data_IF_426341499414
#
_entry.id   IF_426341499414
#
_cell.length_a   1.000
_cell.length_b   1.000
_cell.length_c   1.000
_cell.angle_alpha   90.00
_cell.angle_beta   90.00
_cell.angle_gamma   90.00
#
_symmetry.space_group_name_H-M   'P 1'
#
loop_
_entity.id
_entity.type
_entity.pdbx_description
1 polymer ?
#
# COMPACT_ATOMS: atom_id res chain seq x y z
N UNK A 1 -23.78 -0.58 44.98
CA UNK A 1 -23.82 0.50 43.38
C UNK A 1 -23.24 -0.24 42.71
N UNK A 2 -24.03 -0.39 41.84
CA UNK A 2 -24.42 -0.79 40.77
C UNK A 2 -23.85 -0.19 39.24
N UNK A 3 -22.83 -0.94 38.61
CA UNK A 3 -22.22 -0.35 37.33
C UNK A 3 -23.28 -1.04 35.99
N UNK A 4 -23.63 0.06 34.96
CA UNK A 4 -24.42 -1.01 33.74
C UNK A 4 -23.23 -1.04 32.63
N UNK A 5 -22.75 -1.82 32.31
CA UNK A 5 -21.99 -2.05 31.34
C UNK A 5 -22.24 -1.99 29.74
N UNK A 6 -22.06 -1.12 28.96
CA UNK A 6 -22.93 -1.24 27.61
C UNK A 6 -21.55 -1.49 26.44
N UNK A 7 -21.18 -2.22 25.85
CA UNK A 7 -19.94 -2.62 24.89
C UNK A 7 -21.12 -2.71 23.61
N UNK A 8 -21.39 -1.80 22.63
CA UNK A 8 -22.14 -2.64 21.51
C UNK A 8 -21.20 -2.00 20.81
N UNK A 9 -19.68 -2.48 20.96
CA UNK A 9 -18.79 -3.36 20.06
C UNK A 9 -17.21 -2.17 20.23
N UNK A 10 -16.78 -2.64 20.98
CA UNK A 10 -15.52 -2.69 21.52
C UNK A 10 -15.14 -1.12 21.70
N UNK A 11 -15.74 -0.78 22.49
CA UNK A 11 -15.63 0.57 23.21
C UNK A 11 -16.82 0.51 24.41
N UNK A 12 -16.46 -0.09 25.64
CA UNK A 12 -17.59 -0.14 26.75
C UNK A 12 -17.53 1.26 27.32
N UNK A 13 -18.31 1.71 27.80
CA UNK A 13 -18.31 2.88 28.81
C UNK A 13 -19.62 2.36 29.51
N UNK A 14 -19.20 2.79 30.70
CA UNK A 14 -19.72 2.42 32.42
C UNK A 14 -20.79 3.93 32.66
N UNK A 15 -22.26 3.55 32.84
CA UNK A 15 -22.80 4.48 33.45
C UNK A 15 -23.01 3.67 35.07
N UNK A 16 -23.04 4.86 36.27
CA UNK A 16 -23.26 4.59 37.38
C UNK A 16 -25.02 4.40 37.15
N UNK A 17 -25.95 3.44 37.99
CA UNK A 17 -27.41 3.20 37.96
C UNK A 17 -28.07 4.40 38.68
N UNK A 18 -26.99 5.04 39.80
CA UNK A 18 -27.32 5.83 40.63
C UNK A 18 -27.87 6.82 39.70
N UNK A 19 -27.01 7.52 38.62
CA UNK A 19 -26.61 9.02 38.01
C UNK A 19 -27.67 8.42 36.76
N UNK A 20 -28.26 7.52 36.49
CA UNK A 20 -29.22 6.86 35.23
C UNK A 20 -30.83 7.14 35.63
N UNK A 21 -30.94 6.56 36.87
CA UNK A 21 -32.19 6.96 37.35
C UNK A 21 -33.23 8.06 37.87
N UNK A 22 -32.31 9.20 37.53
CA UNK A 22 -32.91 10.70 38.00
C UNK A 22 -33.33 10.93 36.12
N UNK A 23 -34.27 11.82 35.87
CA UNK A 23 -34.68 11.92 34.71
C UNK A 23 -33.34 12.58 33.42
N UNK A 24 -32.56 13.55 34.08
CA UNK A 24 -31.25 14.22 33.39
C UNK A 24 -30.19 12.63 33.34
N UNK A 25 -30.11 12.23 34.00
CA UNK A 25 -29.47 10.43 33.27
C UNK A 25 -30.08 9.95 32.37
N UNK A 26 -31.25 9.48 32.28
CA UNK A 26 -31.75 8.90 31.32
C UNK A 26 -31.68 10.01 30.23
N UNK A 27 -32.19 11.06 29.97
CA UNK A 27 -32.01 11.96 28.75
C UNK A 27 -29.83 11.92 28.43
N UNK A 28 -29.04 11.87 29.04
CA UNK A 28 -27.60 11.85 28.95
C UNK A 28 -27.44 10.35 28.19
N UNK A 29 -28.30 9.55 28.54
CA UNK A 29 -28.23 8.06 27.78
C UNK A 29 -28.68 8.04 26.41
N UNK A 30 -29.76 8.39 27.00
CA UNK A 30 -30.35 8.50 25.44
C UNK A 30 -30.05 9.28 24.17
N UNK A 31 -29.47 10.65 25.10
CA UNK A 31 -28.40 11.01 23.99
C UNK A 31 -26.95 10.85 23.43
N UNK A 32 -26.46 9.61 23.97
CA UNK A 32 -25.30 9.02 24.04
C UNK A 32 -25.82 8.01 22.82
N UNK A 33 -26.78 7.34 22.79
CA UNK A 33 -27.32 6.30 21.64
C UNK A 33 -27.84 7.21 20.50
N UNK A 34 -28.65 8.22 20.66
CA UNK A 34 -28.97 8.83 19.05
C UNK A 34 -27.74 9.54 18.61
N UNK A 35 -26.52 9.81 19.39
CA UNK A 35 -25.72 10.55 18.61
C UNK A 35 -24.72 9.18 17.66
N UNK A 36 -24.54 8.01 18.09
CA UNK A 36 -23.97 7.02 18.23
C UNK A 36 -24.97 6.40 16.94
N UNK A 37 -25.93 6.18 16.89
CA UNK A 37 -27.28 5.80 16.14
C UNK A 37 -26.71 6.77 15.03
N UNK A 38 -26.60 7.93 15.02
CA UNK A 38 -26.62 8.90 13.51
C UNK A 38 -25.03 8.71 13.21
N UNK A 39 -24.25 8.71 13.60
CA UNK A 39 -22.92 8.30 13.16
C UNK A 39 -22.47 6.26 13.14
N UNK A 40 -23.89 6.17 12.81
CA UNK A 40 -23.53 4.37 12.51
C UNK A 40 -24.15 4.54 10.98
N UNK A 41 -25.44 5.55 10.75
CA UNK A 41 -26.17 5.82 9.58
C UNK A 41 -24.95 6.77 8.51
N UNK A 42 -24.54 8.05 9.19
CA UNK A 42 -23.82 8.48 8.08
C UNK A 42 -22.51 7.38 7.70
N UNK A 43 -22.24 6.85 8.61
CA UNK A 43 -21.20 5.41 7.83
C UNK A 43 -21.79 4.65 6.99
N UNK A 44 -23.02 4.10 7.39
CA UNK A 44 -23.46 2.84 6.16
C UNK A 44 -23.61 4.17 4.99
N UNK A 45 -24.33 5.16 5.03
CA UNK A 45 -24.68 5.92 4.05
C UNK A 45 -23.13 6.04 3.08
N UNK A 46 -21.91 6.30 4.12
CA UNK A 46 -20.64 6.42 3.14
C UNK A 46 -20.53 5.10 2.29
N UNK A 47 -20.38 4.22 3.26
CA UNK A 47 -20.16 2.73 2.38
C UNK A 47 -20.97 2.71 1.27
N UNK A 48 -22.15 2.77 1.45
CA UNK A 48 -23.40 2.65 0.22
C UNK A 48 -22.87 3.03 -1.41
N UNK A 49 -22.72 4.52 -0.58
CA UNK A 49 -22.24 5.45 -1.63
C UNK A 49 -20.64 5.01 -2.37
N UNK A 50 -20.11 4.51 -1.53
CA UNK A 50 -19.05 3.50 -2.29
C UNK A 50 -19.33 2.68 -3.12
N UNK A 51 -19.55 1.62 -2.37
CA UNK A 51 -20.21 0.85 -3.25
C UNK A 51 -21.22 0.58 -4.92
N UNK A 52 -21.97 1.64 -4.26
CA UNK A 52 -22.40 2.06 -5.96
C UNK A 52 -21.76 2.85 -7.06
N UNK A 53 -20.59 3.31 -6.60
CA UNK A 53 -19.32 3.76 -7.28
C UNK A 53 -18.65 2.94 -7.66
N UNK A 54 -18.56 1.79 -7.20
CA UNK A 54 -17.64 0.80 -7.66
C UNK A 54 -18.37 -0.06 -8.41
N UNK A 55 -19.68 -0.21 -8.27
CA UNK A 55 -20.69 -0.72 -9.11
C UNK A 55 -20.66 -0.37 -10.41
N UNK A 56 -20.74 0.93 -10.29
CA UNK A 56 -20.78 1.89 -11.65
C UNK A 56 -19.51 1.89 -12.68
N UNK A 57 -18.63 1.97 -11.64
CA UNK A 57 -16.77 1.91 -12.57
C UNK A 57 -16.97 0.35 -13.23
N UNK A 58 -17.55 -1.05 -12.83
CA UNK A 58 -17.35 -2.33 -12.93
C UNK A 58 -18.43 -2.30 -14.17
N UNK A 59 -19.17 -2.16 -13.81
CA UNK A 59 -20.28 -1.90 -15.29
C UNK A 59 -19.82 -0.98 -16.60
N UNK A 60 -19.12 -0.47 -16.46
CA UNK A 60 -18.38 0.75 -17.56
C UNK A 60 -17.41 -0.02 -17.73
N UNK A 61 -15.94 -0.36 -17.26
CA UNK A 61 -15.00 -1.37 -17.39
C UNK A 61 -14.71 -2.74 -18.03
N UNK A 62 -15.96 -3.53 -17.69
CA UNK A 62 -16.12 -4.62 -17.79
C UNK A 62 -16.65 -5.57 -18.91
N UNK A 63 -17.41 -4.07 -20.43
CA UNK A 63 -18.07 -4.22 -21.78
C UNK A 63 -16.98 -4.07 -22.23
N UNK A 64 -15.42 -2.77 -22.09
CA UNK A 64 -14.64 -2.69 -22.67
C UNK A 64 -13.67 -3.04 -22.81
N UNK A 65 -13.27 -4.10 -21.54
CA UNK A 65 -12.32 -4.76 -21.60
C UNK A 65 -12.70 -6.25 -22.54
N UNK A 66 -13.67 -6.71 -22.50
CA UNK A 66 -14.34 -8.16 -23.35
C UNK A 66 -14.82 -7.71 -24.20
N UNK A 67 -14.87 -6.53 -25.05
CA UNK A 67 -15.31 -6.23 -26.36
C UNK A 67 -13.47 -6.17 -26.59
N UNK A 68 -12.61 -5.90 -26.01
CA UNK A 68 -11.09 -5.94 -26.34
C UNK A 68 -10.38 -7.27 -26.53
N UNK A 69 -10.64 -8.37 -25.43
CA UNK A 69 -10.50 -9.69 -25.36
C UNK A 69 -10.71 -10.06 -26.91
N UNK A 70 -11.88 -10.08 -26.95
CA UNK A 70 -12.53 -10.50 -28.98
C UNK A 70 -11.62 -9.87 -29.85
N UNK A 71 -11.54 -8.88 -29.93
CA UNK A 71 -10.94 -7.84 -31.03
C UNK A 71 -9.54 -7.38 -31.04
N UNK A 72 -8.31 -8.51 -30.30
CA UNK A 72 -7.26 -8.38 -29.98
C UNK A 72 -6.26 -7.28 -30.54
N UNK A 73 -6.76 -6.17 -30.02
CA UNK A 73 -6.35 -5.26 -29.51
C UNK A 73 -5.61 -4.65 -28.78
N UNK A 74 -3.94 -4.17 -29.02
CA UNK A 74 -2.92 -4.29 -27.82
C UNK A 74 -3.75 -3.32 -26.55
N UNK A 75 -3.73 -3.87 -25.45
CA UNK A 75 -4.75 -3.25 -24.20
C UNK A 75 -4.05 -1.89 -23.77
N UNK A 76 -2.94 -1.55 -24.30
CA UNK A 76 -2.43 -0.52 -23.87
C UNK A 76 -2.89 1.33 -24.54
N UNK A 77 -3.67 1.06 -25.72
CA UNK A 77 -4.32 2.20 -26.32
C UNK A 77 -5.62 3.09 -25.29
N UNK A 78 -5.98 2.35 -24.37
CA UNK A 78 -7.56 2.23 -24.50
C UNK A 78 -7.61 3.87 -22.56
N UNK A 79 -6.54 3.72 -21.78
CA UNK A 79 -6.26 4.61 -21.20
C UNK A 79 -5.82 6.01 -21.41
N UNK A 80 -5.23 5.97 -22.55
CA UNK A 80 -5.17 7.37 -22.97
C UNK A 80 -5.49 8.08 -24.17
N UNK A 81 -7.15 8.23 -23.82
CA UNK A 81 -7.98 8.64 -24.40
C UNK A 81 -9.25 9.33 -23.84
N UNK A 82 -9.34 9.62 -22.20
CA UNK A 82 -10.03 9.82 -21.22
C UNK A 82 -9.55 11.74 -21.12
N UNK A 83 -9.20 12.38 -21.84
CA UNK A 83 -8.99 13.60 -21.51
C UNK A 83 -10.34 14.83 -21.31
N UNK A 84 -10.31 15.55 -20.51
CA UNK A 84 -11.63 15.51 -19.91
C UNK A 84 -12.54 15.07 -18.99
N UNK A 85 -12.13 14.62 -18.07
CA UNK A 85 -13.37 14.20 -16.98
C UNK A 85 -12.78 14.95 -15.80
N UNK A 86 -12.96 15.73 -15.19
CA UNK A 86 -12.05 16.62 -14.34
C UNK A 86 -12.68 16.31 -12.57
N UNK A 87 -11.95 15.36 -11.96
CA UNK A 87 -11.61 15.44 -10.53
C UNK A 87 -12.33 14.16 -10.27
N UNK A 88 -12.92 12.96 -10.86
CA UNK A 88 -13.25 11.84 -10.60
C UNK A 88 -11.95 10.58 -10.75
N UNK A 89 -11.40 11.19 -11.72
CA UNK A 89 -10.67 10.29 -12.21
C UNK A 89 -9.16 10.45 -11.80
N UNK A 90 -8.97 11.31 -10.89
CA UNK A 90 -7.61 11.45 -9.81
C UNK A 90 -7.48 10.08 -8.67
N UNK A 91 -8.98 9.41 -8.50
CA UNK A 91 -9.21 8.31 -7.71
C UNK A 91 -9.15 6.96 -8.37
N UNK A 92 -9.41 6.90 -9.34
CA UNK A 92 -8.79 5.46 -10.36
C UNK A 92 -6.97 5.86 -10.78
N UNK A 93 -6.54 6.70 -11.16
CA UNK A 93 -5.32 7.18 -11.27
C UNK A 93 -4.76 6.88 -9.92
N UNK A 94 -5.21 7.08 -8.88
CA UNK A 94 -4.89 6.24 -7.76
C UNK A 94 -4.84 4.88 -7.37
N UNK A 95 -5.96 4.57 -7.91
CA UNK A 95 -6.23 2.99 -8.06
C UNK A 95 -5.14 1.91 -9.12
N UNK A 96 -4.09 2.94 -10.13
CA UNK A 96 -2.50 2.51 -10.68
C UNK A 96 -1.71 2.33 -9.39
N UNK A 97 -1.86 2.13 -8.15
CA UNK A 97 -1.62 1.86 -7.21
C UNK A 97 -1.23 0.41 -7.08
N UNK A 98 -2.39 -0.50 -7.61
CA UNK A 98 -2.91 -1.97 -7.70
C UNK A 98 -1.73 -2.25 -8.60
N UNK A 99 -1.43 -1.76 -9.78
CA UNK A 99 -0.19 -2.06 -10.45
C UNK A 99 1.23 -2.34 -10.01
N UNK A 100 1.35 -0.97 -8.97
CA UNK A 100 2.95 -0.77 -8.20
C UNK A 100 3.10 -2.34 -7.60
N UNK A 101 1.95 -2.84 -6.57
CA UNK A 101 2.10 -3.65 -5.40
C UNK A 101 2.24 -5.27 -6.35
N UNK A 102 1.88 -5.07 -7.35
CA UNK A 102 2.12 -6.48 -7.95
C UNK A 102 3.43 -6.24 -8.95
N UNK A 103 3.94 -5.54 -9.51
CA UNK A 103 5.15 -5.12 -9.82
C UNK A 103 5.92 -4.87 -8.86
N UNK A 104 6.40 -4.13 -7.89
CA UNK A 104 7.03 -4.14 -7.02
C UNK A 104 6.47 -4.69 -5.77
N UNK A 105 7.00 -6.07 -5.84
CA UNK A 105 6.19 -6.80 -4.39
C UNK A 105 7.63 -6.37 -2.88
N UNK A 106 8.51 -6.79 -3.41
CA UNK A 106 9.82 -6.72 -2.60
C UNK A 106 9.88 -5.80 -1.43
N UNK A 107 10.25 -5.83 -0.47
CA UNK A 107 11.18 -4.77 0.00
C UNK A 107 12.32 -5.22 0.30
N UNK A 108 12.88 -4.18 1.19
CA UNK A 108 14.62 -4.52 1.45
C UNK A 108 15.21 -5.91 2.04
N UNK A 109 13.94 -6.42 2.75
CA UNK A 109 14.22 -7.30 3.79
C UNK A 109 14.09 -8.64 2.90
N UNK A 110 12.56 -8.12 2.34
CA UNK A 110 12.57 -9.84 1.57
C UNK A 110 13.42 -9.81 0.15
N UNK A 111 14.04 -8.48 -0.48
CA UNK A 111 14.96 -9.10 -1.32
C UNK A 111 16.52 -9.64 -0.08
N UNK A 112 16.86 -9.27 0.99
CA UNK A 112 17.53 -9.73 1.28
C UNK A 112 17.47 -11.54 1.48
N UNK A 113 16.51 -11.47 2.06
CA UNK A 113 15.76 -13.26 2.34
C UNK A 113 16.16 -13.76 0.92
N UNK A 114 15.52 -13.52 -0.24
CA UNK A 114 15.49 -14.30 -1.51
C UNK A 114 17.38 -14.02 -2.17
N UNK A 115 18.09 -13.49 -1.65
CA UNK A 115 19.46 -13.34 -1.96
C UNK A 115 19.82 -14.37 -1.35
N UNK A 116 19.47 -14.70 -0.19
CA UNK A 116 19.85 -16.60 0.16
C UNK A 116 21.18 -16.23 1.35
N UNK A 117 21.71 -14.91 1.86
CA UNK A 117 22.56 -15.04 2.69
C UNK A 117 22.24 -14.00 4.19
N UNK A 118 22.32 -14.99 5.29
CA UNK A 118 22.23 -14.94 6.45
C UNK A 118 22.64 -13.49 7.33
N UNK A 119 23.89 -13.19 6.31
CA UNK A 119 24.38 -12.09 7.07
C UNK A 119 24.32 -10.55 5.88
N UNK A 120 22.85 -10.54 5.36
CA UNK A 120 22.37 -9.05 5.15
C UNK A 120 21.39 -9.44 5.66
N UNK A 121 21.42 -7.82 6.55
CA UNK A 121 19.83 -7.63 7.58
C UNK A 121 19.35 -6.51 6.29
N UNK A 122 18.12 -6.40 6.15
CA UNK A 122 17.34 -4.98 6.04
C UNK A 122 18.03 -4.03 5.79
N UNK A 123 18.28 -3.74 6.65
CA UNK A 123 19.71 -2.09 6.91
C UNK A 123 20.88 -2.35 5.76
N UNK A 124 21.64 -3.51 5.74
CA UNK A 124 22.57 -4.00 4.76
C UNK A 124 22.08 -3.91 3.35
N UNK A 125 20.66 -4.70 3.69
CA UNK A 125 20.35 -4.64 1.64
C UNK A 125 20.38 -3.04 1.42
N UNK A 126 19.92 -2.35 1.79
CA UNK A 126 19.48 -0.57 1.94
C UNK A 126 20.77 0.13 1.44
N UNK A 127 21.63 -0.37 1.81
CA UNK A 127 23.31 0.29 1.27
C UNK A 127 23.58 0.03 0.38
N UNK A 128 23.57 -1.66 -0.17
CA UNK A 128 23.53 -2.09 -1.38
C UNK A 128 22.63 -1.68 -2.54
N UNK A 129 22.10 -1.49 -2.30
CA UNK A 129 20.90 -0.92 -3.09
C UNK A 129 21.44 0.43 -3.59
N UNK A 130 21.63 1.26 -2.60
CA UNK A 130 22.52 2.81 -2.87
C UNK A 130 23.73 3.15 -3.41
N UNK A 131 24.38 1.71 -3.14
CA UNK A 131 25.80 1.62 -3.41
C UNK A 131 25.70 1.45 -4.94
N UNK A 132 24.97 0.29 -5.25
CA UNK A 132 24.74 0.28 -7.06
C UNK A 132 23.76 0.83 -7.90
N UNK A 133 23.14 2.23 -7.72
CA UNK A 133 21.98 3.09 -8.10
C UNK A 133 21.03 2.57 -8.05
N UNK A 134 20.64 1.43 -7.37
CA UNK A 134 18.83 0.88 -8.00
C UNK A 134 18.45 1.72 -6.75
N UNK A 135 18.34 1.93 -5.69
CA UNK A 135 17.94 3.01 -4.89
C UNK A 135 17.77 4.09 -5.65
N UNK A 136 16.07 4.49 -5.85
CA UNK A 136 16.15 5.89 -6.54
C UNK A 136 15.55 5.64 -7.97
N UNK A 137 16.10 4.13 -8.99
CA UNK A 137 16.05 4.20 -9.80
C UNK A 137 14.44 3.45 -10.55
N UNK A 138 13.81 4.06 -11.40
CA UNK A 138 12.20 3.98 -11.32
C UNK A 138 11.93 2.37 -12.39
N UNK A 139 13.16 2.13 -12.86
CA UNK A 139 13.52 0.84 -13.38
C UNK A 139 12.76 -0.26 -12.70
N UNK A 140 13.91 -0.46 -10.90
CA UNK A 140 13.77 -1.45 -10.29
C UNK A 140 13.00 -0.76 -8.77
N UNK A 141 12.80 0.37 -8.46
CA UNK A 141 12.77 0.83 -7.03
C UNK A 141 11.57 2.03 -7.00
N UNK A 142 10.77 1.51 -6.11
CA UNK A 142 9.08 2.17 -6.53
C UNK A 142 9.10 2.88 -4.94
N UNK A 143 9.10 4.14 -4.26
CA UNK A 143 8.64 4.69 -2.90
C UNK A 143 7.10 5.43 -2.97
N UNK A 144 6.49 4.43 -1.84
CA UNK A 144 5.30 5.39 -1.92
C UNK A 144 4.83 5.97 -0.50
N UNK A 145 4.46 7.17 -0.08
CA UNK A 145 4.13 7.77 1.23
C UNK A 145 2.57 7.28 1.81
N UNK A 146 3.20 6.22 3.27
CA UNK A 146 1.88 5.66 3.97
C UNK A 146 1.65 6.86 5.01
N UNK A 147 2.48 8.10 5.23
CA UNK A 147 2.11 9.03 6.26
C UNK A 147 3.29 9.96 5.97
N UNK A 148 2.57 11.24 6.92
CA UNK A 148 3.36 12.37 6.46
C UNK A 148 5.36 11.77 6.52
N UNK A 149 5.27 11.02 7.83
CA UNK A 149 6.53 10.45 8.06
C UNK A 149 6.91 8.84 7.91
N UNK A 150 6.24 8.44 7.40
CA UNK A 150 6.49 6.96 6.65
C UNK A 150 6.84 6.89 5.36
N UNK A 151 7.54 6.23 4.92
CA UNK A 151 8.12 5.59 3.30
C UNK A 151 8.43 4.86 3.45
N UNK A 152 7.26 3.95 2.48
CA UNK A 152 7.57 2.54 1.97
C UNK A 152 8.75 2.22 0.71
N UNK A 153 9.74 1.28 0.78
CA UNK A 153 10.38 1.09 -0.10
C UNK A 153 9.82 -0.50 -0.83
N UNK A 154 10.35 -0.40 -2.16
CA UNK A 154 9.36 -1.44 -3.02
C UNK A 154 10.43 -1.42 -3.85
N UNK A 155 10.40 -2.72 -4.83
CA UNK A 155 11.46 -3.29 -5.11
C UNK A 155 10.94 -4.75 -6.37
N UNK A 156 11.09 -4.16 -7.45
CA UNK A 156 10.78 -5.36 -8.57
C UNK A 156 11.49 -6.93 -8.37
N UNK A 157 11.01 -7.81 -9.01
CA UNK A 157 11.51 -9.02 -8.74
C UNK A 157 12.69 -9.32 -9.65
N UNK A 158 13.10 -8.43 -10.69
CA UNK A 158 14.46 -8.38 -11.41
C UNK A 158 15.60 -7.56 -10.98
N UNK A 159 15.21 -6.76 -9.81
CA UNK A 159 16.08 -6.41 -8.93
C UNK A 159 17.30 -7.28 -8.49
N UNK A 160 16.82 -8.57 -7.87
CA UNK A 160 17.87 -9.57 -7.54
C UNK A 160 19.08 -9.77 -8.57
N UNK A 161 18.46 -9.91 -10.06
CA UNK A 161 19.40 -10.01 -11.35
C UNK A 161 20.43 -8.77 -11.70
N UNK A 162 19.45 -7.66 -11.25
CA UNK A 162 20.66 -6.71 -11.40
C UNK A 162 21.55 -6.16 -10.14
N UNK A 163 21.20 -6.43 -9.57
CA UNK A 163 21.87 -6.92 -8.36
C UNK A 163 23.76 -7.36 -8.84
N UNK A 164 23.29 -8.85 -8.86
CA UNK A 164 24.05 -9.68 -9.16
C UNK A 164 25.23 -9.02 -10.42
N UNK A 165 24.58 -8.49 -11.76
CA UNK A 165 25.14 -7.65 -12.85
C UNK A 165 25.21 -6.30 -12.48
N UNK A 166 25.44 -5.59 -11.78
CA UNK A 166 26.14 -4.15 -11.27
C UNK A 166 26.83 -4.54 -10.49
N UNK A 167 27.25 -5.69 -9.35
CA UNK A 167 28.38 -6.14 -8.86
C UNK A 167 29.43 -6.74 -9.66
N UNK A 168 29.20 -7.66 -10.54
CA UNK A 168 30.24 -8.09 -11.32
C UNK A 168 30.99 -6.99 -12.40
N UNK A 169 29.73 -6.09 -12.71
CA UNK A 169 30.19 -4.83 -13.76
C UNK A 169 30.51 -3.36 -13.39
N UNK A 170 30.76 -3.01 -12.15
CA UNK A 170 30.39 -1.84 -11.31
C UNK A 170 30.80 -0.82 -12.33
N UNK A 171 32.17 -0.55 -12.95
CA UNK A 171 32.89 0.52 -13.84
C UNK A 171 31.92 0.72 -15.34
N UNK A 172 30.74 -0.55 -15.57
CA UNK A 172 30.08 -0.25 -16.81
C UNK A 172 28.97 1.07 -16.18
N UNK A 173 28.30 0.88 -15.07
CA UNK A 173 27.23 1.53 -14.82
C UNK A 173 27.82 3.14 -14.09
N UNK A 174 29.18 3.39 -14.06
CA UNK A 174 29.86 4.27 -13.54
C UNK A 174 29.44 4.14 -11.75
N UNK A 175 29.75 3.35 -11.19
CA UNK A 175 29.52 3.22 -9.94
C UNK A 175 30.56 2.90 -9.24
N UNK A 176 30.70 3.98 -7.93
CA UNK A 176 31.88 3.90 -6.95
C UNK A 176 32.54 2.13 -6.66
N UNK A 177 33.67 1.71 -7.18
CA UNK A 177 34.00 0.85 -7.48
C UNK A 177 34.33 0.40 -5.79
N UNK A 178 34.93 1.20 -5.14
CA UNK A 178 34.86 1.18 -3.28
C UNK A 178 34.02 0.54 -2.68
N UNK A 179 32.35 0.87 -2.77
CA UNK A 179 31.36 0.87 -2.30
C UNK A 179 30.55 -0.15 -2.89
N UNK A 180 30.66 -0.43 -4.17
CA UNK A 180 30.59 -1.70 -4.58
C UNK A 180 30.68 -2.66 -3.90
N UNK A 181 33.07 -3.10 -3.70
CA UNK A 181 33.16 -3.96 -3.37
C UNK A 181 33.14 -3.73 -1.84
N UNK A 182 32.52 -2.95 -0.96
CA UNK A 182 32.00 -3.15 0.56
C UNK A 182 31.01 -3.96 0.21
N UNK A 183 30.24 -3.25 -0.68
CA UNK A 183 28.66 -4.08 -0.61
C UNK A 183 28.81 -5.48 -1.28
N UNK A 184 29.82 -6.22 -2.28
CA UNK A 184 29.89 -7.53 -2.80
C UNK A 184 30.64 -8.21 -1.43
N UNK A 185 31.45 -8.06 -0.95
CA UNK A 185 31.78 -8.71 0.74
C UNK A 185 30.44 -9.46 1.23
N UNK A 186 29.00 -8.61 1.29
CA UNK A 186 27.94 -9.39 1.72
C UNK A 186 27.09 -9.94 1.33
N UNK A 187 27.66 -9.86 -0.06
CA UNK A 187 26.72 -11.22 -1.09
C UNK A 187 27.90 -11.91 -1.19
N UNK A 188 28.27 -12.59 -0.67
CA UNK A 188 29.16 -14.21 -1.14
C UNK A 188 28.23 -14.88 -2.02
N UNK A 189 28.45 -15.75 -3.20
CA UNK A 189 27.89 -16.27 -3.77
C UNK A 189 28.06 -17.54 -2.74
N UNK A 190 27.49 -18.65 -2.27
CA UNK A 190 27.11 -19.53 -1.67
C UNK A 190 27.62 -20.90 -2.64
N UNK A 191 28.82 -21.21 -2.53
CA UNK A 191 29.33 -22.46 -3.15
C UNK A 191 30.42 -22.19 -4.26
N UNK A 192 31.80 -21.89 -4.21
CA UNK A 192 32.77 -22.71 -4.97
C UNK A 192 32.82 -24.09 -3.85
#
# INVERSE_FOLDING_TARGET
>A
TGQINIDPGGQAQLFNIEDVLVPEGLENLAGFFNNRLKRTEEKLDKVSAQNERLANSLETVIPKFLDQSVNNVQRDIVFGQLKYGEKADVAIADEMKVASETLYSYSAGELAEKIGNENITPQRMGLILRALGIYGDPQFHHEYSISKKTRCQKYKQSTIDEIYRRLQNPKQYGLDVFEVAKAANFIKPQGT
#
